data_IF_479767858347
#
_entry.id   IF_479767858347
#
_cell.length_a   1.000
_cell.length_b   1.000
_cell.length_c   1.000
_cell.angle_alpha   90.00
_cell.angle_beta   90.00
_cell.angle_gamma   90.00
#
_symmetry.space_group_name_H-M   'P 1'
#
loop_
_entity.id
_entity.type
_entity.pdbx_description
1 polymer ?
#
# COMPACT_ATOMS: atom_id res chain seq x y z
N UNK A 1 -26.58 4.62 29.53
CA UNK A 1 -26.36 3.75 29.48
C UNK A 1 -25.01 3.85 28.38
N UNK A 2 -23.80 4.52 28.70
CA UNK A 2 -23.31 4.94 26.84
C UNK A 2 -22.41 3.57 27.26
N UNK A 3 -22.20 3.04 26.41
CA UNK A 3 -21.03 1.96 25.82
C UNK A 3 -19.73 2.82 25.52
N UNK A 4 -18.71 3.03 26.26
CA UNK A 4 -17.69 3.48 25.31
C UNK A 4 -16.85 2.50 24.21
N UNK A 5 -17.01 2.78 23.43
CA UNK A 5 -16.35 2.16 22.56
C UNK A 5 -14.32 1.75 22.81
N UNK A 6 -14.16 1.06 23.35
CA UNK A 6 -12.69 1.23 23.75
C UNK A 6 -12.06 1.09 22.06
N UNK A 7 -10.69 2.35 22.08
CA UNK A 7 -9.67 2.64 21.43
C UNK A 7 -9.12 1.40 21.52
N UNK A 8 -9.12 1.11 20.41
CA UNK A 8 -8.29 -0.55 19.98
C UNK A 8 -6.86 0.03 20.37
N UNK A 9 -6.14 0.57 21.62
CA UNK A 9 -4.70 0.48 21.50
C UNK A 9 -4.06 0.25 20.54
N UNK A 10 -3.42 0.57 19.71
CA UNK A 10 -2.02 0.34 19.16
C UNK A 10 -1.43 -0.71 19.88
N UNK A 11 -1.14 -1.95 19.03
CA UNK A 11 -0.71 -3.42 19.61
C UNK A 11 1.14 -2.53 19.93
N UNK A 12 1.45 -2.61 20.88
CA UNK A 12 2.83 -2.54 20.97
C UNK A 12 3.96 -3.54 20.46
N UNK A 13 3.52 -4.42 19.95
CA UNK A 13 3.78 -5.29 19.30
C UNK A 13 3.08 -5.10 17.71
N UNK A 14 3.65 -5.51 16.57
CA UNK A 14 3.04 -5.62 15.14
C UNK A 14 2.53 -6.95 15.41
N UNK A 15 1.38 -7.37 15.20
CA UNK A 15 0.38 -8.43 15.02
C UNK A 15 1.55 -9.33 14.63
N UNK A 16 1.96 -10.43 15.09
CA UNK A 16 3.16 -11.57 14.52
C UNK A 16 2.10 -12.21 14.02
N UNK A 17 1.21 -12.65 13.32
CA UNK A 17 0.70 -13.78 12.85
C UNK A 17 1.53 -14.40 12.18
N UNK A 18 1.53 -16.09 12.93
CA UNK A 18 2.42 -16.82 12.64
C UNK A 18 2.50 -16.86 11.05
N UNK A 19 2.89 -16.45 10.57
CA UNK A 19 2.68 -16.32 8.74
C UNK A 19 4.20 -17.38 7.93
N UNK A 20 3.35 -18.61 7.68
CA UNK A 20 4.05 -18.98 6.48
C UNK A 20 4.09 -17.74 5.47
N UNK A 21 5.27 -17.97 4.39
CA UNK A 21 5.17 -17.11 3.55
C UNK A 21 4.12 -17.70 2.26
N UNK A 22 3.32 -17.18 2.30
CA UNK A 22 2.05 -17.92 1.18
C UNK A 22 2.53 -17.03 -0.09
N UNK A 23 2.52 -17.60 -1.66
CA UNK A 23 3.11 -16.48 -2.54
C UNK A 23 2.07 -15.57 -2.90
N UNK A 24 1.95 -14.35 -3.49
CA UNK A 24 1.02 -13.92 -3.86
C UNK A 24 -0.16 -14.26 -4.13
N UNK A 25 -1.37 -14.06 -3.62
CA UNK A 25 -2.67 -14.54 -4.12
C UNK A 25 -2.98 -13.40 -4.82
N UNK A 26 -2.34 -13.03 -6.16
CA UNK A 26 -2.88 -12.09 -6.95
C UNK A 26 -3.95 -13.11 -8.17
N UNK A 27 -5.10 -12.83 -8.24
CA UNK A 27 -5.91 -13.50 -8.87
C UNK A 27 -6.03 -11.98 -10.19
N UNK A 28 -5.50 -13.07 -11.90
CA UNK A 28 -6.20 -11.97 -12.72
C UNK A 28 -7.43 -12.99 -13.61
N UNK A 29 -8.34 -12.06 -13.95
CA UNK A 29 -9.54 -12.17 -14.32
C UNK A 29 -9.12 -11.57 -15.76
N UNK A 30 -9.15 -12.30 -16.54
CA UNK A 30 -9.07 -11.37 -18.24
C UNK A 30 -10.03 -11.37 -18.74
N UNK A 31 -11.01 -11.87 -18.44
CA UNK A 31 -12.36 -11.57 -19.10
C UNK A 31 -12.95 -10.01 -18.53
N UNK A 32 -13.09 -10.01 -17.36
CA UNK A 32 -13.22 -8.65 -16.52
C UNK A 32 -12.35 -7.33 -16.52
N UNK A 33 -10.69 -7.66 -17.01
CA UNK A 33 -9.76 -7.24 -16.83
C UNK A 33 -9.49 -6.35 -15.72
N UNK A 34 -9.71 -7.23 -14.23
CA UNK A 34 -9.75 -7.28 -12.63
C UNK A 34 -8.36 -8.11 -12.03
N UNK A 35 -7.50 -7.33 -11.79
CA UNK A 35 -6.46 -7.86 -10.67
C UNK A 35 -6.83 -7.59 -9.51
N UNK A 36 -7.32 -8.93 -8.68
CA UNK A 36 -7.68 -8.87 -7.08
C UNK A 36 -6.23 -9.04 -6.56
N UNK A 37 -6.07 -8.22 -5.82
CA UNK A 37 -4.85 -8.28 -4.39
C UNK A 37 -5.14 -8.41 -3.08
N UNK A 38 -5.75 -9.66 -3.01
CA UNK A 38 -6.10 -10.41 -1.50
C UNK A 38 -4.88 -10.75 -1.10
N UNK A 39 -4.10 -10.52 -0.59
CA UNK A 39 -2.77 -11.12 -0.08
C UNK A 39 -2.69 -10.33 1.19
N UNK A 40 -1.90 -10.82 2.55
CA UNK A 40 -1.53 -10.59 3.57
C UNK A 40 -0.44 -10.25 3.54
N UNK A 41 0.86 -10.24 2.26
CA UNK A 41 2.22 -9.55 2.31
C UNK A 41 2.53 -10.01 0.78
N UNK A 42 2.75 -8.58 0.18
CA UNK A 42 3.20 -8.33 -0.66
C UNK A 42 4.53 -8.25 -0.87
N UNK A 43 5.04 -9.17 -2.09
CA UNK A 43 6.56 -9.46 -1.96
C UNK A 43 7.44 -9.22 -3.94
N UNK A 44 7.78 -8.82 -3.58
CA UNK A 44 8.66 -8.45 -5.23
C UNK A 44 8.82 -9.19 -5.96
N UNK A 45 8.91 -10.88 -5.29
CA UNK A 45 9.15 -12.22 -6.16
C UNK A 45 8.05 -12.87 -7.41
N UNK A 46 7.01 -12.30 -7.04
CA UNK A 46 5.47 -12.64 -7.68
C UNK A 46 5.23 -11.44 -8.49
N UNK A 47 5.51 -10.77 -9.17
CA UNK A 47 5.17 -9.48 -9.81
C UNK A 47 4.99 -9.76 -11.12
N UNK A 48 6.54 -11.08 -11.22
CA UNK A 48 6.26 -11.14 -12.66
C UNK A 48 5.07 -11.78 -13.71
N UNK A 49 4.38 -12.75 -12.60
CA UNK A 49 2.96 -12.95 -13.49
C UNK A 49 1.96 -11.69 -13.89
N UNK A 50 2.17 -11.06 -12.44
CA UNK A 50 1.02 -9.94 -12.44
C UNK A 50 1.71 -8.87 -14.02
N UNK A 51 2.83 -8.18 -13.95
CA UNK A 51 3.27 -7.84 -15.18
C UNK A 51 3.43 -8.34 -16.29
N UNK A 52 2.98 -9.97 -16.50
CA UNK A 52 2.71 -10.43 -18.41
C UNK A 52 1.45 -10.13 -18.35
N UNK A 53 0.56 -10.28 -17.07
CA UNK A 53 -1.21 -10.40 -17.22
C UNK A 53 -1.43 -8.71 -17.85
N UNK A 54 -0.62 -7.85 -17.11
CA UNK A 54 -0.81 -6.17 -17.06
C UNK A 54 -0.11 -5.65 -18.38
N UNK A 55 0.63 -6.31 -19.19
CA UNK A 55 1.33 -6.15 -20.62
C UNK A 55 0.71 -6.11 -21.65
N UNK A 56 -0.54 -7.09 -21.28
CA UNK A 56 -1.09 -7.57 -22.37
C UNK A 56 -2.32 -5.97 -22.70
N UNK A 57 -2.49 -5.14 -21.56
CA UNK A 57 -3.35 -3.98 -21.90
C UNK A 57 -3.03 -3.07 -22.98
N UNK A 58 -3.88 -2.20 -23.44
CA UNK A 58 -4.29 -1.38 -24.74
C UNK A 58 -4.66 -0.09 -23.34
N UNK A 59 -4.57 0.86 -24.55
CA UNK A 59 -5.11 2.36 -24.42
C UNK A 59 -6.96 2.56 -24.26
N UNK A 60 -7.35 1.81 -24.51
CA UNK A 60 -8.87 1.30 -25.04
C UNK A 60 -9.52 0.84 -23.36
N UNK A 61 -8.36 0.33 -22.66
CA UNK A 61 -8.76 -0.66 -21.76
C UNK A 61 -8.64 -0.28 -20.49
N UNK A 62 -9.81 -0.97 -19.61
CA UNK A 62 -10.12 -0.28 -18.02
C UNK A 62 -9.81 -1.46 -17.15
N UNK A 63 -8.33 -1.42 -16.68
CA UNK A 63 -8.56 -2.50 -15.54
C UNK A 63 -8.96 -2.04 -13.99
N UNK A 64 -9.15 -2.94 -13.31
CA UNK A 64 -9.39 -2.52 -12.13
C UNK A 64 -8.74 -3.34 -11.18
N UNK A 65 -7.92 -2.64 -9.82
CA UNK A 65 -7.30 -3.08 -9.50
C UNK A 65 -8.17 -3.35 -7.95
N UNK A 66 -8.37 -4.46 -7.47
CA UNK A 66 -9.36 -4.95 -6.22
C UNK A 66 -8.16 -5.14 -5.05
N UNK A 67 -8.51 -4.86 -4.09
CA UNK A 67 -7.39 -4.64 -3.12
C UNK A 67 -7.98 -4.83 -1.60
N UNK A 68 -7.66 -5.60 -0.95
CA UNK A 68 -8.00 -6.51 0.43
C UNK A 68 -6.20 -7.02 1.22
N UNK A 69 -5.41 -6.01 1.26
CA UNK A 69 -3.80 -6.55 1.84
C UNK A 69 -3.15 -4.98 2.86
N UNK A 70 -2.49 -6.13 4.30
CA UNK A 70 -1.95 -5.17 4.95
C UNK A 70 -0.27 -4.26 4.41
N UNK A 71 -0.27 -5.06 3.08
CA UNK A 71 0.89 -4.70 2.44
C UNK A 71 2.23 -5.44 1.89
N UNK A 72 3.15 -4.87 2.88
CA UNK A 72 4.38 -6.26 3.01
C UNK A 72 5.80 -5.47 2.61
N UNK A 73 6.51 -5.77 1.50
CA UNK A 73 7.86 -5.35 0.91
C UNK A 73 7.16 -3.64 0.40
N UNK A 74 8.20 -3.06 0.80
CA UNK A 74 7.91 -1.55 0.03
C UNK A 74 8.41 -1.31 -1.07
N UNK A 75 9.39 -2.27 -1.69
CA UNK A 75 9.59 -2.19 -3.32
C UNK A 75 8.85 -2.73 -4.26
N UNK A 76 7.96 -3.91 -3.75
CA UNK A 76 7.11 -4.32 -4.42
C UNK A 76 5.97 -3.46 -4.50
N UNK A 77 5.17 -2.31 -3.65
CA UNK A 77 3.87 -1.99 -3.64
C UNK A 77 4.70 -0.46 -4.73
N UNK A 78 5.94 0.09 -4.40
CA UNK A 78 6.31 1.08 -5.18
C UNK A 78 6.46 0.24 -7.11
N UNK A 79 7.11 -0.79 -7.21
CA UNK A 79 7.11 -1.24 -8.19
C UNK A 79 6.05 -1.31 -8.88
N UNK A 80 4.68 -1.39 -8.49
CA UNK A 80 3.36 -2.13 -8.85
C UNK A 80 2.64 -0.82 -8.46
N UNK A 81 3.00 0.27 -8.24
CA UNK A 81 2.55 1.46 -8.30
C UNK A 81 3.17 2.15 -9.60
N UNK A 82 4.15 1.95 -9.79
CA UNK A 82 4.85 2.52 -10.70
C UNK A 82 4.20 2.14 -12.66
N UNK A 83 3.99 0.37 -12.46
CA UNK A 83 3.84 0.32 -13.24
C UNK A 83 2.39 0.41 -13.75
N UNK A 84 1.55 0.67 -12.79
CA UNK A 84 0.18 0.87 -12.89
C UNK A 84 -0.33 2.43 -13.60
N UNK A 85 0.87 3.04 -13.08
CA UNK A 85 0.95 4.96 -13.33
C UNK A 85 1.04 4.67 -15.28
N UNK A 86 1.92 3.82 -15.51
CA UNK A 86 2.80 3.81 -16.71
C UNK A 86 1.97 3.13 -17.87
N UNK A 87 0.71 1.65 -17.45
CA UNK A 87 0.01 1.56 -18.25
C UNK A 87 -0.74 2.53 -19.16
N UNK A 88 -1.06 1.92 -20.63
CA UNK A 88 -1.79 2.79 -21.28
C UNK A 88 -3.38 2.38 -20.99
N UNK A 89 -4.08 1.48 -20.52
CA UNK A 89 -5.48 1.16 -19.96
C UNK A 89 -5.66 2.59 -18.73
N UNK A 90 -7.07 2.86 -18.98
CA UNK A 90 -7.70 3.31 -17.47
C UNK A 90 -7.36 2.00 -16.58
N UNK A 91 -6.78 3.15 -15.49
CA UNK A 91 -6.65 2.33 -14.29
C UNK A 91 -7.56 2.60 -12.48
N UNK A 92 -8.09 1.59 -12.55
CA UNK A 92 -9.18 2.15 -11.54
C UNK A 92 -8.93 1.09 -9.95
N UNK A 93 -8.14 1.77 -9.00
CA UNK A 93 -7.99 1.18 -8.11
C UNK A 93 -9.56 1.01 -7.01
N UNK A 94 -9.72 -0.21 -6.60
CA UNK A 94 -10.82 -0.04 -5.34
C UNK A 94 -10.04 -1.43 -4.20
N UNK A 95 -10.66 -0.34 -2.81
CA UNK A 95 -10.12 -0.93 -1.57
C UNK A 95 -12.09 -1.49 -1.05
N UNK A 96 -11.38 -2.70 -0.98
CA UNK A 96 -12.96 -3.74 -0.83
C UNK A 96 -12.65 -3.98 0.47
N UNK A 97 -11.51 -4.11 1.54
CA UNK A 97 -11.18 -4.36 3.09
C UNK A 97 -10.83 -3.18 3.83
N UNK A 98 -9.31 -3.49 3.44
CA UNK A 98 -7.71 -2.79 3.61
C UNK A 98 -7.05 -2.56 2.77
N UNK A 99 -6.48 -1.31 2.19
CA UNK A 99 -5.35 -1.20 2.01
C UNK A 99 -4.04 -0.53 2.56
N UNK A 100 -2.99 -1.52 3.50
CA UNK A 100 -2.29 -0.95 4.21
C UNK A 100 -0.92 -1.19 3.73
N UNK A 101 -0.24 -0.09 4.15
CA UNK A 101 1.35 0.24 4.54
C UNK A 101 1.51 0.27 2.17
N UNK A 102 2.24 -0.73 2.08
CA UNK A 102 2.51 -0.91 0.40
C UNK A 102 1.26 -1.40 -0.15
N UNK A 103 0.55 -1.93 -0.11
CA UNK A 103 -0.64 -1.80 -0.50
C UNK A 103 -1.48 -0.57 -0.81
N UNK A 104 -1.09 0.13 0.23
CA UNK A 104 -1.90 1.51 0.02
C UNK A 104 -1.17 2.51 -1.22
N UNK A 105 0.39 2.28 -1.49
CA UNK A 105 0.72 2.73 -2.49
C UNK A 105 0.34 2.20 -3.87
N UNK A 106 -0.38 0.91 -4.12
CA UNK A 106 -1.09 0.44 -4.78
C UNK A 106 -2.28 1.22 -5.21
N UNK A 107 -2.82 0.96 -4.30
CA UNK A 107 -4.44 2.08 -4.03
C UNK A 107 -4.38 3.46 -4.73
N UNK A 108 -3.65 4.06 -4.49
CA UNK A 108 -3.10 5.66 -4.23
C UNK A 108 -2.41 5.84 -6.06
N UNK A 109 -1.89 4.85 -6.46
CA UNK A 109 -1.64 5.18 -8.11
C UNK A 109 -2.15 4.70 -9.09
N UNK A 110 -3.83 4.81 -8.81
CA UNK A 110 -5.15 4.48 -9.37
C UNK A 110 -5.20 5.63 -9.88
N UNK A 111 -5.62 6.20 -11.34
CA UNK A 111 -6.35 7.41 -11.65
C UNK A 111 -7.59 7.78 -10.88
N UNK A 112 -8.33 6.53 -10.65
CA UNK A 112 -9.42 7.04 -9.79
C UNK A 112 -9.49 5.90 -8.40
N UNK A 113 -9.40 6.37 -7.42
CA UNK A 113 -9.47 5.29 -5.98
C UNK A 113 -10.87 5.23 -5.62
N UNK A 114 -10.97 4.01 -5.15
CA UNK A 114 -12.91 3.76 -4.49
C UNK A 114 -12.70 3.06 -3.61
N UNK A 115 -13.05 3.52 -2.65
CA UNK A 115 -13.29 2.76 -1.26
C UNK A 115 -14.55 2.27 -1.16
N UNK A 116 -14.96 0.88 -0.48
CA UNK A 116 -15.71 0.87 0.40
C UNK A 116 -16.86 1.29 1.70
N UNK A 117 -17.50 1.15 1.40
CA UNK A 117 -18.22 1.88 2.68
C UNK A 117 -17.23 1.46 4.54
N UNK A 118 -16.79 0.48 4.61
CA UNK A 118 -16.10 0.16 5.63
C UNK A 118 -14.67 -0.25 5.39
N UNK A 119 -14.29 0.13 4.01
CA UNK A 119 -12.93 0.01 4.01
C UNK A 119 -11.64 0.90 4.80
N UNK A 120 -10.76 0.57 4.67
CA UNK A 120 -9.46 1.26 5.56
C UNK A 120 -8.29 1.80 4.50
N UNK A 121 -7.73 2.98 4.41
CA UNK A 121 -6.55 3.12 4.08
C UNK A 121 -5.82 3.22 5.20
N UNK A 122 -4.42 2.66 5.39
CA UNK A 122 -3.77 3.03 5.91
C UNK A 122 -2.08 3.02 5.67
N UNK A 123 -1.73 4.22 5.96
CA UNK A 123 -0.09 4.88 5.53
C UNK A 123 0.64 5.48 6.81
N UNK A 124 1.86 4.82 6.67
CA UNK A 124 2.69 5.26 7.49
C UNK A 124 4.37 4.90 7.10
N UNK A 125 5.49 5.56 7.64
CA UNK A 125 6.94 5.49 7.18
C UNK A 125 7.23 3.89 6.75
N UNK A 126 8.14 3.90 6.20
CA UNK A 126 9.00 2.96 5.98
C UNK A 126 9.77 2.58 7.09
N UNK A 127 9.53 0.52 7.60
CA UNK A 127 10.15 0.43 8.58
C UNK A 127 10.93 -0.96 8.41
N UNK A 128 11.87 -1.50 9.30
CA UNK A 128 12.72 -3.03 8.96
C UNK A 128 12.82 -2.90 10.73
N UNK A 129 13.20 -4.50 10.55
CA UNK A 129 14.12 -5.01 11.73
C UNK A 129 15.31 -5.05 11.45
N UNK A 130 15.98 -4.34 12.48
CA UNK A 130 17.88 -4.72 12.30
C UNK A 130 18.15 -5.30 13.44
N UNK A 131 18.90 -6.51 13.51
CA UNK A 131 19.49 -7.09 14.68
C UNK A 131 21.25 -7.19 14.49
N UNK A 132 21.94 -6.87 15.55
CA UNK A 132 23.75 -6.89 15.20
C UNK A 132 23.84 -5.69 14.75
N UNK A 133 23.41 -4.37 14.46
CA UNK A 133 23.97 -3.57 13.77
C UNK A 133 25.01 -2.33 14.96
N UNK A 134 25.78 -1.82 14.16
CA UNK A 134 26.70 -0.66 14.79
C UNK A 134 26.05 0.43 14.35
N UNK A 135 26.61 2.01 15.08
CA UNK A 135 26.02 2.95 15.06
C UNK A 135 26.06 3.65 13.56
N UNK A 136 27.49 3.25 12.84
CA UNK A 136 26.96 3.46 11.33
C UNK A 136 26.22 2.92 10.52
N UNK A 137 26.02 1.47 10.94
CA UNK A 137 25.06 0.56 9.92
C UNK A 137 23.79 1.37 9.49
N UNK A 138 23.42 2.00 11.14
CA UNK A 138 21.92 2.33 12.08
C UNK A 138 21.63 3.76 11.24
N UNK A 139 22.36 4.80 11.23
CA UNK A 139 22.81 5.71 9.99
C UNK A 139 22.67 5.90 8.94
N UNK A 140 23.02 4.52 8.26
CA UNK A 140 23.20 4.85 6.99
C UNK A 140 21.64 3.90 6.75
N UNK A 141 21.18 2.89 7.19
CA UNK A 141 19.83 2.44 7.18
C UNK A 141 18.94 3.66 7.51
N UNK A 142 18.91 4.25 8.27
CA UNK A 142 17.88 5.61 7.94
C UNK A 142 17.61 6.76 7.31
N UNK A 143 18.80 6.78 6.86
CA UNK A 143 18.94 7.59 5.35
C UNK A 143 18.57 6.34 4.39
N UNK A 144 18.20 5.11 4.47
CA UNK A 144 17.59 4.75 3.32
C UNK A 144 16.35 4.82 3.55
N UNK A 145 15.82 4.60 4.60
CA UNK A 145 14.35 4.47 5.05
C UNK A 145 13.77 5.79 4.90
N UNK A 146 14.41 6.64 4.90
CA UNK A 146 14.03 8.31 4.75
C UNK A 146 13.84 8.62 2.65
N UNK A 147 14.87 7.64 2.06
CA UNK A 147 14.42 7.89 0.84
C UNK A 147 13.27 7.06 0.08
N UNK A 148 12.74 6.07 1.16
CA UNK A 148 11.42 5.63 0.50
C UNK A 148 10.85 6.18 0.95
N UNK A 149 10.48 7.26 2.28
CA UNK A 149 9.57 7.49 2.71
C UNK A 149 9.62 8.95 1.39
N UNK A 150 10.26 9.62 1.09
CA UNK A 150 10.21 10.35 -0.19
C UNK A 150 9.18 10.26 -1.07
N UNK A 151 9.54 9.26 -1.41
CA UNK A 151 9.26 8.40 -2.45
C UNK A 151 7.29 8.32 -2.33
N UNK A 152 7.07 7.73 -1.25
CA UNK A 152 5.85 7.34 -0.34
C UNK A 152 4.83 8.75 -0.22
N UNK A 153 5.46 9.73 -0.18
CA UNK A 153 5.39 11.02 0.24
C UNK A 153 5.06 11.85 -1.46
N UNK A 154 6.18 11.86 -2.29
CA UNK A 154 5.25 11.90 -3.41
C UNK A 154 4.14 10.90 -4.37
N UNK A 155 4.20 9.99 -3.99
CA UNK A 155 2.82 9.19 -4.13
C UNK A 155 1.44 9.57 -4.02
N UNK A 156 1.15 10.10 -2.00
CA UNK A 156 0.07 10.76 -1.59
C UNK A 156 -0.23 11.91 -2.34
N UNK A 157 1.11 13.16 -2.53
CA UNK A 157 1.21 14.64 -2.92
C UNK A 157 0.40 14.42 -4.24
N UNK A 158 1.12 13.50 -4.92
CA UNK A 158 -0.01 13.02 -6.16
C UNK A 158 -1.16 13.09 -6.53
N UNK A 159 -1.82 12.19 -5.49
CA UNK A 159 -2.77 11.93 -5.69
C UNK A 159 -4.04 12.42 -4.75
N UNK A 160 -3.45 13.35 -3.36
CA UNK A 160 -4.34 13.93 -2.73
C UNK A 160 -4.35 15.42 -2.71
N UNK A 161 -3.13 15.96 -3.69
CA UNK A 161 -2.92 17.64 -3.98
C UNK A 161 -2.59 18.24 -2.56
N UNK A 162 -1.49 17.52 -1.44
CA UNK A 162 -1.21 18.17 -0.24
C UNK A 162 -0.01 18.38 -0.67
N UNK A 163 0.49 19.14 0.36
CA UNK A 163 1.74 19.85 0.53
C UNK A 163 3.03 18.83 1.65
N UNK A 164 3.98 18.84 0.55
CA UNK A 164 4.61 17.63 1.36
C UNK A 164 4.66 17.50 3.08
N UNK A 165 4.77 18.59 3.97
CA UNK A 165 4.75 18.60 5.08
C UNK A 165 3.08 17.62 5.35
N UNK A 166 2.04 17.75 4.86
CA UNK A 166 1.09 17.80 5.32
C UNK A 166 1.02 15.99 4.93
N UNK A 167 1.68 15.32 3.73
CA UNK A 167 1.76 14.18 3.61
C UNK A 167 2.73 13.66 4.37
N UNK A 168 3.72 14.21 4.77
CA UNK A 168 4.87 13.56 5.90
C UNK A 168 4.11 13.49 7.27
N UNK A 169 3.10 14.28 7.68
CA UNK A 169 2.49 13.94 8.85
C UNK A 169 1.28 13.56 8.92
N UNK A 170 1.13 12.78 8.23
CA UNK A 170 0.08 11.78 7.57
C UNK A 170 0.80 10.68 7.60
N UNK A 171 1.85 10.32 7.53
CA UNK A 171 3.06 9.45 7.47
C UNK A 171 3.32 9.13 8.97
N UNK A 172 3.78 10.26 9.83
CA UNK A 172 3.87 9.92 11.03
C UNK A 172 2.73 9.70 12.15
N UNK A 173 1.45 10.16 11.67
CA UNK A 173 0.46 9.96 12.30
C UNK A 173 0.32 10.48 13.57
N UNK A 174 -0.71 10.14 14.57
CA UNK A 174 -0.48 9.76 16.43
C UNK A 174 0.78 9.25 16.65
N UNK A 175 0.95 7.52 16.04
CA UNK A 175 2.23 7.39 16.53
C UNK A 175 2.74 6.19 15.82
N UNK A 176 2.31 6.10 14.53
CA UNK A 176 2.95 4.79 13.67
C UNK A 176 1.99 5.14 12.68
N UNK A 177 1.63 6.10 11.89
CA UNK A 177 0.83 5.92 10.40
C UNK A 177 -0.27 6.82 10.83
N UNK A 178 -1.25 7.02 9.97
CA UNK A 178 -2.76 7.31 9.64
C UNK A 178 -3.42 6.53 8.75
N UNK A 179 -4.38 6.04 9.59
CA UNK A 179 -6.09 5.36 9.00
C UNK A 179 -6.82 5.55 8.80
N UNK A 180 -7.20 6.10 7.86
CA UNK A 180 -8.48 6.92 6.47
C UNK A 180 -9.40 5.58 6.41
N UNK A 181 -10.58 6.64 7.05
CA UNK A 181 -12.04 5.73 6.20
C UNK A 181 -12.48 6.25 5.41
N UNK A 182 -12.67 5.58 4.44
CA UNK A 182 -13.70 5.90 3.51
C UNK A 182 -14.83 7.40 3.18
N UNK A 183 -15.26 7.57 4.74
CA UNK A 183 -15.75 8.95 4.49
C UNK A 183 -14.72 10.02 4.97
N UNK A 184 -13.47 9.97 4.54
CA UNK A 184 -12.73 11.14 4.95
C UNK A 184 -11.80 11.21 3.58
N UNK A 185 -12.05 10.30 2.51
CA UNK A 185 -11.86 9.81 1.48
C UNK A 185 -12.61 11.00 -0.23
#
# INVERSE_FOLDING_TARGET
MSQQIGLLKTPENPIRLNRRPMALNAIWDEADKTLWLYDDYMQLGVLQEVVAALSQLGAGDTLRVRINSYGGDAFAGLTLANILQTLPAQVITQVDGIAGSSAALVALSGRRLRMGEHAMLFIHRAWTNVTGANALQLQALAKELEKIDAEIVSIIQRKAGVSEEVAYQWLDGQADGTLFSAKEH
#
